data_IF_826463517826
#
_entry.id   IF_826463517826
#
_cell.length_a   1.000
_cell.length_b   1.000
_cell.length_c   1.000
_cell.angle_alpha   90.00
_cell.angle_beta   90.00
_cell.angle_gamma   90.00
#
_symmetry.space_group_name_H-M   'P 1'
#
loop_
_entity.id
_entity.type
_entity.pdbx_description
1 polymer ?
#
# COMPACT_ATOMS: atom_id res chain seq x y z
N UNK A 1 1.85 22.09 -64.59
CA UNK A 1 1.86 22.69 -63.22
C UNK A 1 0.79 21.94 -62.21
N UNK A 2 1.57 21.31 -61.07
CA UNK A 2 0.76 20.50 -59.60
C UNK A 2 0.03 22.17 -59.37
N UNK A 3 -1.15 21.97 -58.88
CA UNK A 3 -1.39 21.84 -58.02
C UNK A 3 -3.81 21.28 -58.03
N UNK A 4 -4.48 21.36 -57.19
CA UNK A 4 -4.07 20.32 -56.04
C UNK A 4 -4.85 19.02 -56.30
N UNK A 5 -5.24 18.09 -55.12
CA UNK A 5 -6.10 17.12 -54.85
C UNK A 5 -6.37 17.00 -53.21
N UNK A 6 -5.86 17.78 -52.73
CA UNK A 6 -5.44 17.86 -51.24
C UNK A 6 -6.59 18.25 -50.09
N UNK A 7 -7.83 18.30 -49.92
CA UNK A 7 -8.66 18.42 -48.87
C UNK A 7 -9.62 17.67 -48.54
N UNK A 8 -9.12 16.03 -48.38
CA UNK A 8 -9.66 15.24 -47.37
C UNK A 8 -8.94 14.54 -47.00
N UNK A 9 -7.88 15.03 -45.84
CA UNK A 9 -6.67 14.40 -44.88
C UNK A 9 -6.65 15.67 -44.17
N UNK A 10 -7.74 16.26 -43.63
CA UNK A 10 -7.00 17.40 -42.89
C UNK A 10 -8.45 17.39 -41.61
N UNK A 11 -9.27 16.51 -41.62
CA UNK A 11 -10.53 16.64 -40.73
C UNK A 11 -10.46 15.17 -39.58
N UNK A 12 -9.35 14.00 -40.37
CA UNK A 12 -9.30 13.32 -39.19
C UNK A 12 -8.36 13.03 -37.99
N UNK A 13 -7.91 14.41 -37.50
CA UNK A 13 -6.42 14.43 -36.84
C UNK A 13 -6.82 15.27 -35.38
N UNK A 14 -8.08 15.50 -35.42
CA UNK A 14 -8.41 16.14 -34.10
C UNK A 14 -9.64 15.52 -32.40
N UNK A 15 -9.73 14.18 -32.58
CA UNK A 15 -9.88 13.31 -31.61
C UNK A 15 -9.21 12.46 -30.73
N UNK A 16 -8.03 12.34 -31.47
CA UNK A 16 -6.84 11.58 -30.50
C UNK A 16 -6.06 12.41 -29.46
N UNK A 17 -6.47 14.23 -29.15
CA UNK A 17 -5.64 14.65 -28.33
C UNK A 17 -6.17 14.17 -26.62
N UNK A 18 -7.26 13.52 -26.20
CA UNK A 18 -7.80 13.30 -24.96
C UNK A 18 -7.22 12.60 -24.39
N UNK A 19 -6.46 11.33 -24.80
CA UNK A 19 -5.98 9.90 -24.17
C UNK A 19 -4.48 10.34 -23.51
N UNK A 20 -3.78 11.65 -23.30
CA UNK A 20 -2.47 11.89 -23.08
C UNK A 20 -2.35 12.16 -21.46
N UNK A 21 -3.70 12.90 -21.26
CA UNK A 21 -3.42 13.72 -19.84
C UNK A 21 -3.62 12.89 -18.74
N UNK A 22 -4.17 11.67 -19.16
CA UNK A 22 -4.87 11.00 -17.85
C UNK A 22 -3.92 9.42 -17.60
N UNK A 23 -3.00 9.08 -18.77
CA UNK A 23 -1.63 8.39 -18.50
C UNK A 23 -0.98 8.94 -17.86
N UNK A 24 -0.82 10.47 -17.88
CA UNK A 24 0.61 10.73 -17.25
C UNK A 24 0.13 11.53 -15.60
N UNK A 25 -1.20 11.80 -15.26
CA UNK A 25 -1.47 11.83 -14.21
C UNK A 25 -1.55 10.72 -13.50
N UNK A 26 -1.62 9.19 -14.48
CA UNK A 26 -1.44 8.12 -13.35
C UNK A 26 -0.32 7.75 -12.98
N UNK A 27 0.87 8.12 -13.82
CA UNK A 27 2.27 7.80 -13.40
C UNK A 27 2.42 8.95 -12.75
N UNK A 28 2.33 10.42 -12.09
CA UNK A 28 2.89 11.27 -11.41
C UNK A 28 1.68 10.59 -9.79
N UNK A 29 0.91 10.00 -9.78
CA UNK A 29 0.47 9.65 -8.60
C UNK A 29 0.76 8.46 -8.18
N UNK A 30 1.47 7.72 -9.00
CA UNK A 30 2.41 6.57 -8.84
C UNK A 30 3.46 6.91 -8.10
N UNK A 31 4.35 7.88 -8.67
CA UNK A 31 5.44 8.08 -8.53
C UNK A 31 5.56 9.33 -7.30
N UNK A 32 4.27 9.97 -6.88
CA UNK A 32 4.52 10.81 -5.66
C UNK A 32 4.47 9.19 -4.65
N UNK A 33 3.96 8.45 -4.66
CA UNK A 33 3.17 7.35 -3.38
C UNK A 33 4.50 6.57 -3.48
N UNK A 34 5.00 6.06 -5.02
CA UNK A 34 6.62 5.56 -4.52
C UNK A 34 7.64 5.82 -4.05
N UNK A 35 7.92 7.33 -4.36
CA UNK A 35 8.77 8.26 -3.58
C UNK A 35 8.47 8.42 -2.52
N UNK A 36 7.66 8.53 -1.48
CA UNK A 36 7.08 8.61 0.03
C UNK A 36 7.49 7.39 0.45
N UNK A 37 6.72 6.21 -0.27
CA UNK A 37 7.57 4.85 -0.16
C UNK A 37 9.08 4.47 -0.25
N UNK A 38 9.73 5.08 -1.17
CA UNK A 38 11.19 4.49 -1.71
C UNK A 38 12.22 5.45 -0.11
N UNK A 39 11.40 6.25 0.44
CA UNK A 39 12.20 6.63 1.43
C UNK A 39 11.98 5.86 2.77
N UNK A 40 11.07 4.87 2.77
CA UNK A 40 10.78 4.09 3.82
C UNK A 40 10.96 2.52 4.05
N UNK A 41 10.82 2.04 3.16
CA UNK A 41 11.13 0.85 2.66
C UNK A 41 12.41 -0.05 2.15
N UNK A 42 13.12 1.00 1.90
CA UNK A 42 14.56 0.53 1.86
C UNK A 42 15.55 1.02 2.88
N UNK A 43 15.16 1.02 3.75
CA UNK A 43 15.63 1.60 5.11
C UNK A 43 16.13 0.54 5.85
N UNK A 44 16.91 0.05 5.82
CA UNK A 44 16.77 -1.77 6.45
C UNK A 44 16.46 -2.68 6.92
N UNK A 45 16.37 -3.69 6.94
CA UNK A 45 15.97 -5.09 8.00
C UNK A 45 16.09 -4.40 9.74
N UNK A 46 15.21 -3.30 10.44
CA UNK A 46 15.68 -3.04 11.63
C UNK A 46 14.32 -3.38 12.43
N UNK A 47 14.75 -4.13 13.26
CA UNK A 47 13.73 -4.74 14.37
C UNK A 47 13.56 -3.59 15.41
N UNK A 48 13.72 -1.99 14.87
CA UNK A 48 14.32 -1.18 16.01
C UNK A 48 12.57 -1.29 17.35
N UNK A 49 13.29 -1.20 18.57
CA UNK A 49 12.35 -1.32 19.48
C UNK A 49 12.49 0.40 20.31
N UNK A 50 11.40 0.51 20.24
CA UNK A 50 11.19 2.00 20.88
C UNK A 50 10.66 2.07 22.17
N UNK A 51 11.40 2.45 23.32
CA UNK A 51 10.97 2.84 24.41
C UNK A 51 9.97 3.83 24.99
N UNK A 52 8.68 4.07 25.60
CA UNK A 52 8.41 5.15 25.22
C UNK A 52 7.90 5.55 27.34
N UNK A 53 7.78 6.80 27.90
CA UNK A 53 8.37 7.29 28.56
C UNK A 53 7.60 6.45 30.06
N UNK A 54 6.57 5.31 29.78
CA UNK A 54 6.54 4.99 30.67
C UNK A 54 7.02 3.55 30.82
N UNK A 55 8.38 2.99 30.11
CA UNK A 55 9.18 1.90 30.28
C UNK A 55 8.20 1.04 29.34
N UNK A 56 7.44 1.09 28.30
CA UNK A 56 6.63 0.58 27.43
C UNK A 56 7.25 0.67 26.11
N UNK A 57 7.33 -1.14 25.89
CA UNK A 57 8.39 -0.92 24.42
C UNK A 57 7.22 -1.91 23.32
N UNK A 58 7.49 -0.56 22.49
CA UNK A 58 7.00 -0.96 21.24
C UNK A 58 8.10 -1.41 20.30
N UNK A 59 7.57 -2.79 19.26
CA UNK A 59 8.20 -3.42 18.94
C UNK A 59 8.00 -2.58 17.46
N UNK A 60 8.84 -2.95 16.40
CA UNK A 60 8.42 -2.54 15.36
C UNK A 60 9.40 -3.91 14.33
N UNK A 61 8.40 -4.49 13.10
CA UNK A 61 8.89 -5.30 12.60
C UNK A 61 8.13 -5.04 10.87
N UNK A 62 9.52 -4.85 9.98
CA UNK A 62 9.16 -4.78 8.82
C UNK A 62 9.31 -6.39 8.44
N UNK A 63 9.19 -6.62 6.71
CA UNK A 63 9.23 -7.61 5.99
C UNK A 63 8.90 -7.10 4.88
N UNK A 64 9.34 -8.32 3.33
CA UNK A 64 8.79 -8.26 2.21
C UNK A 64 8.46 -9.90 2.05
N UNK A 65 7.99 -9.99 0.62
CA UNK A 65 8.29 -11.18 0.10
C UNK A 65 7.32 -10.95 -1.38
N UNK A 66 7.50 -11.52 -2.15
CA UNK A 66 7.22 -11.72 -4.05
C UNK A 66 5.75 -13.00 -4.03
N UNK A 67 4.94 -12.60 -4.43
CA UNK A 67 3.48 -13.27 -4.85
C UNK A 67 3.29 -13.35 -6.46
N UNK A 68 2.95 -14.46 -7.00
CA UNK A 68 2.55 -14.55 -8.48
C UNK A 68 0.94 -14.44 -8.32
N UNK A 69 0.38 -14.26 -7.11
CA UNK A 69 -0.92 -14.06 -7.82
C UNK A 69 -1.61 -12.31 -8.56
N UNK A 70 -2.24 -12.52 -8.56
CA UNK A 70 -3.19 -10.69 -9.27
C UNK A 70 -3.35 -9.99 -7.77
N UNK A 71 -2.45 -8.50 -8.42
CA UNK A 71 -2.53 -7.79 -7.40
C UNK A 71 -3.87 -7.47 -6.90
N UNK A 72 -4.72 -7.46 -7.65
CA UNK A 72 -6.30 -6.52 -7.27
C UNK A 72 -6.77 -8.00 -6.29
N UNK A 73 -6.75 -8.94 -6.78
CA UNK A 73 -7.29 -10.69 -5.40
C UNK A 73 -6.51 -10.44 -4.44
N UNK A 74 -5.13 -10.14 -4.51
CA UNK A 74 -4.08 -10.49 -3.15
C UNK A 74 -4.46 -8.76 -2.51
N UNK A 75 -4.65 -7.66 -2.87
CA UNK A 75 -5.43 -6.82 -1.98
C UNK A 75 -6.68 -7.03 -1.69
N UNK A 76 -7.11 -7.72 -2.60
CA UNK A 76 -9.12 -7.76 -1.58
C UNK A 76 -8.69 -8.59 -0.29
N UNK A 77 -8.21 -10.13 -0.64
CA UNK A 77 -7.88 -10.98 0.22
C UNK A 77 -7.00 -9.99 1.79
N UNK A 78 -6.11 -8.96 1.56
CA UNK A 78 -5.44 -8.30 2.79
C UNK A 78 -6.40 -7.32 3.12
N UNK A 79 -7.28 -6.98 2.61
CA UNK A 79 -8.37 -5.90 3.19
C UNK A 79 -9.33 -6.35 3.68
N UNK A 80 -9.52 -7.25 3.40
CA UNK A 80 -10.72 -8.58 4.33
C UNK A 80 -10.20 -8.88 5.64
N UNK A 81 -8.91 -9.49 5.19
CA UNK A 81 -8.18 -9.89 6.58
C UNK A 81 -8.22 -8.67 7.82
N UNK A 82 -8.00 -7.40 7.16
CA UNK A 82 -7.82 -6.44 8.49
C UNK A 82 -8.95 -5.45 8.31
N UNK A 83 -9.77 -5.20 7.57
CA UNK A 83 -11.19 -4.44 7.61
C UNK A 83 -10.21 -3.47 7.18
N UNK A 84 -9.60 -2.64 6.08
CA UNK A 84 -9.02 -1.72 5.72
C UNK A 84 -10.56 -1.10 4.65
N UNK A 85 -10.32 0.12 4.94
CA UNK A 85 -11.82 0.41 4.38
C UNK A 85 -11.08 2.30 3.24
N UNK A 86 -11.92 2.60 2.30
CA UNK A 86 -11.49 3.85 1.49
C UNK A 86 -11.05 4.82 2.03
N UNK A 87 -10.07 5.88 2.19
CA UNK A 87 -9.70 7.05 3.03
C UNK A 87 -11.09 7.78 2.74
N UNK A 88 -12.02 7.94 2.10
CA UNK A 88 -13.40 8.81 1.93
C UNK A 88 -14.28 8.19 2.52
N UNK A 89 -14.27 6.68 2.98
CA UNK A 89 -15.33 6.30 4.13
C UNK A 89 -15.13 7.32 6.00
N UNK A 90 -15.86 7.72 6.19
CA UNK A 90 -16.19 8.13 7.72
C UNK A 90 -14.59 8.15 8.61
N UNK A 91 -13.82 8.80 8.60
CA UNK A 91 -12.19 9.01 8.50
C UNK A 91 -11.82 8.28 10.58
N UNK A 92 -12.99 7.67 11.33
CA UNK A 92 -12.94 7.55 12.31
C UNK A 92 -12.43 6.14 13.09
N UNK A 93 -12.39 5.41 11.49
CA UNK A 93 -11.83 3.98 11.70
C UNK A 93 -10.69 3.81 11.63
N UNK A 94 -9.72 4.74 11.48
CA UNK A 94 -8.41 4.89 11.62
C UNK A 94 -8.05 3.28 10.40
N UNK A 95 -8.48 2.88 9.73
CA UNK A 95 -8.04 1.64 9.12
C UNK A 95 -8.36 2.12 6.91
N UNK A 96 -7.31 2.63 6.78
CA UNK A 96 -7.48 3.30 5.46
C UNK A 96 -6.98 2.76 4.30
N UNK A 97 -7.05 2.65 2.91
CA UNK A 97 -6.35 2.36 2.14
C UNK A 97 -6.28 3.39 1.02
N UNK A 98 -5.04 3.86 0.23
CA UNK A 98 -4.77 4.14 -1.10
C UNK A 98 -4.46 3.03 -2.21
N UNK A 99 -5.19 3.64 -3.41
CA UNK A 99 -4.99 2.64 -4.66
C UNK A 99 -4.86 3.12 -5.91
N UNK A 100 -3.97 2.60 -6.65
CA UNK A 100 -3.87 2.42 -8.14
C UNK A 100 -4.17 1.62 -8.52
N UNK A 101 -5.49 1.02 -8.85
CA UNK A 101 -5.64 -0.42 -9.75
C UNK A 101 -4.88 -0.75 -10.17
N UNK A 102 -4.44 -2.36 -10.15
CA UNK A 102 -4.08 -3.05 -11.48
C UNK A 102 -2.47 -2.73 -10.71
N UNK A 103 -1.93 -1.83 -10.16
CA UNK A 103 -0.39 -1.00 -10.08
C UNK A 103 -0.08 -1.02 -8.41
N UNK A 104 -0.65 -1.04 -7.92
CA UNK A 104 -0.49 -0.02 -6.38
C UNK A 104 -1.05 -0.46 -5.26
N UNK A 105 -1.32 -1.03 -4.23
CA UNK A 105 -1.98 -0.65 -3.07
C UNK A 105 -1.72 -0.62 -1.75
N UNK A 106 -1.65 0.55 -1.35
CA UNK A 106 -1.30 0.97 0.09
C UNK A 106 -2.54 0.76 0.87
N UNK A 107 -2.31 -0.10 1.90
CA UNK A 107 -3.63 0.04 3.50
C UNK A 107 -2.51 0.47 4.45
N UNK A 108 -3.24 0.99 4.99
CA UNK A 108 -2.60 1.22 6.99
C UNK A 108 -3.16 2.10 8.03
N UNK A 109 -3.48 1.53 9.25
CA UNK A 109 -4.16 2.03 10.13
C UNK A 109 -3.71 1.44 11.36
N UNK A 110 -4.63 1.68 12.60
CA UNK A 110 -4.48 1.38 13.61
C UNK A 110 -5.36 0.29 14.28
N UNK A 111 -5.12 -0.85 15.34
CA UNK A 111 -6.06 -1.86 15.55
C UNK A 111 -6.04 -2.01 17.05
N UNK A 112 -6.40 -0.61 18.26
CA UNK A 112 -6.50 -0.61 19.43
C UNK A 112 -4.48 -0.29 19.67
N UNK A 113 -4.73 -1.12 21.06
CA UNK A 113 -3.40 -1.71 21.76
C UNK A 113 -3.72 -2.83 22.55
N UNK A 114 -2.78 -3.15 23.01
CA UNK A 114 -2.23 -4.31 23.97
C UNK A 114 -2.04 -3.95 25.46
N UNK A 115 -2.99 -4.09 26.28
CA UNK A 115 -2.63 -3.81 28.00
C UNK A 115 -1.75 -5.04 28.65
N UNK A 116 -1.13 -4.53 29.61
CA UNK A 116 -0.58 -5.86 30.42
C UNK A 116 -1.22 -5.98 31.50
N UNK A 117 -0.97 -7.02 32.58
CA UNK A 117 -2.01 -7.28 33.59
C UNK A 117 -2.77 -5.79 34.63
N UNK A 118 -2.00 -4.77 34.49
CA UNK A 118 -1.97 -3.60 35.28
C UNK A 118 -2.94 -2.86 34.81
N UNK A 119 -3.12 -2.91 33.42
CA UNK A 119 -4.09 -1.95 32.95
C UNK A 119 -3.36 -1.37 32.23
N UNK A 120 -1.54 -1.10 31.97
CA UNK A 120 -1.23 -0.09 31.54
C UNK A 120 -0.99 -0.71 29.37
N UNK A 121 -1.23 0.37 28.67
CA UNK A 121 -1.49 0.12 27.41
C UNK A 121 0.18 -0.05 26.69
N UNK A 122 0.67 -0.62 26.35
CA UNK A 122 1.65 -1.50 25.31
C UNK A 122 2.23 -1.16 24.43
N UNK A 123 1.35 0.29 23.49
CA UNK A 123 1.62 1.12 22.44
C UNK A 123 0.26 0.79 21.52
N UNK A 124 0.32 1.57 20.92
CA UNK A 124 -0.84 1.50 19.75
C UNK A 124 -0.35 0.12 19.06
N UNK A 125 -1.15 -0.84 18.34
CA UNK A 125 -1.07 -2.04 17.42
C UNK A 125 -1.54 -1.10 16.08
N UNK A 126 -0.23 -0.90 15.28
CA UNK A 126 -0.44 -0.39 13.65
C UNK A 126 0.36 -1.71 12.51
N UNK A 127 -0.25 -1.28 11.98
CA UNK A 127 -0.08 -2.34 10.49
C UNK A 127 -0.36 -1.23 9.12
N UNK A 128 1.00 -1.47 8.13
CA UNK A 128 0.98 -1.09 6.74
C UNK A 128 1.63 -2.21 6.27
N UNK A 129 0.59 -2.19 4.61
CA UNK A 129 1.32 -2.92 4.22
C UNK A 129 0.94 -2.70 2.27
N UNK A 130 2.32 -2.68 1.49
CA UNK A 130 2.45 -2.28 0.76
C UNK A 130 2.25 -3.13 -0.35
N UNK A 131 1.39 -3.24 -1.73
CA UNK A 131 1.39 -4.15 -2.40
C UNK A 131 1.95 -3.45 -3.96
N UNK A 132 2.54 -3.55 -4.13
CA UNK A 132 3.08 -3.35 -5.85
C UNK A 132 3.48 -4.20 -7.25
N UNK A 133 2.95 -4.08 -8.26
CA UNK A 133 2.98 -4.67 -9.35
C UNK A 133 4.72 -4.49 -9.96
N UNK A 134 5.28 -5.38 -9.54
CA UNK A 134 6.88 -5.66 -10.25
C UNK A 134 7.02 -6.38 -11.29
N UNK A 135 5.89 -6.85 -11.79
CA UNK A 135 6.58 -7.53 -13.18
C UNK A 135 5.25 -8.14 -14.04
N UNK A 136 5.32 -8.70 -14.72
CA UNK A 136 4.18 -9.33 -15.42
C UNK A 136 3.26 -9.51 -14.64
N UNK A 137 2.96 -10.73 -14.01
CA UNK A 137 2.85 -11.54 -13.14
C UNK A 137 3.20 -11.74 -11.62
N UNK A 138 3.98 -11.26 -11.52
CA UNK A 138 4.71 -10.88 -10.02
C UNK A 138 4.59 -9.09 -8.94
N UNK A 139 4.26 -9.59 -8.12
CA UNK A 139 3.37 -8.58 -6.73
C UNK A 139 4.99 -8.24 -5.87
N UNK A 140 5.27 -7.48 -5.37
CA UNK A 140 6.10 -7.01 -3.99
C UNK A 140 4.96 -6.61 -3.24
N UNK A 141 5.08 -7.44 -1.70
CA UNK A 141 4.41 -7.25 -0.22
C UNK A 141 5.36 -6.99 -0.05
N UNK A 142 5.23 -5.65 0.76
CA UNK A 142 6.08 -5.25 1.76
C UNK A 142 4.84 -4.66 2.95
N UNK A 143 5.95 -4.59 4.23
CA UNK A 143 4.78 -4.53 5.34
C UNK A 143 6.08 -3.81 6.53
N UNK A 144 4.85 -3.18 7.18
CA UNK A 144 5.46 -2.23 8.79
C UNK A 144 4.34 -3.03 9.39
N UNK A 145 5.09 -3.63 10.85
CA UNK A 145 4.19 -3.73 12.21
C UNK A 145 4.80 -3.28 13.00
N UNK A 146 4.30 -2.45 14.28
CA UNK A 146 4.28 -2.17 15.46
C UNK A 146 3.05 -1.82 16.43
N UNK A 147 3.92 -2.05 17.41
CA UNK A 147 3.34 -2.06 18.72
C UNK A 147 3.67 -3.46 19.51
N UNK A 148 2.72 -4.36 19.96
CA UNK A 148 3.08 -5.37 21.21
C UNK A 148 3.93 -6.79 20.43
N UNK A 149 4.26 -7.38 21.01
CA UNK A 149 5.32 -8.50 20.59
C UNK A 149 3.83 -9.50 20.00
N UNK A 150 3.53 -9.95 20.99
CA UNK A 150 1.60 -10.46 20.56
C UNK A 150 0.89 -10.23 19.62
N UNK A 151 1.12 -8.66 19.16
CA UNK A 151 0.38 -8.27 17.95
C UNK A 151 1.25 -8.75 16.45
N UNK A 152 2.40 -8.19 16.79
CA UNK A 152 3.25 -8.64 15.92
C UNK A 152 3.17 -9.84 15.32
N UNK A 153 3.14 -10.98 15.93
CA UNK A 153 3.42 -12.13 15.49
C UNK A 153 2.26 -13.00 15.13
N UNK A 154 0.75 -11.99 15.61
CA UNK A 154 -0.18 -12.23 15.26
C UNK A 154 -0.40 -11.83 14.01
N UNK A 155 -0.16 -10.21 13.58
CA UNK A 155 -0.66 -9.77 12.59
C UNK A 155 0.84 -10.16 10.96
N UNK A 156 2.01 -10.75 11.40
CA UNK A 156 3.14 -11.21 10.77
C UNK A 156 2.16 -12.47 10.23
N UNK A 157 1.53 -13.72 11.23
CA UNK A 157 0.94 -14.85 10.75
C UNK A 157 -0.06 -14.99 9.90
N UNK A 158 -0.51 -13.75 10.18
CA UNK A 158 -2.39 -13.81 8.99
C UNK A 158 -1.90 -13.11 7.84
N UNK A 159 -1.22 -11.88 7.87
CA UNK A 159 -0.63 -11.21 6.55
C UNK A 159 -0.03 -12.03 5.54
N UNK A 160 1.11 -13.01 6.15
CA UNK A 160 1.81 -14.36 5.69
C UNK A 160 1.10 -15.33 4.99
N UNK A 161 0.13 -15.66 5.98
CA UNK A 161 -0.75 -16.85 5.16
C UNK A 161 -1.45 -16.10 4.12
N UNK A 162 -1.85 -14.85 4.25
CA UNK A 162 -2.65 -14.29 3.00
C UNK A 162 -1.74 -14.51 1.74
N UNK A 163 -1.15 -13.93 1.84
CA UNK A 163 0.32 -13.78 0.74
C UNK A 163 0.00 -15.37 0.32
N UNK A 164 0.61 -16.03 0.62
CA UNK A 164 1.16 -17.54 0.38
C UNK A 164 -0.44 -18.41 0.09
N UNK A 165 -1.44 -18.27 0.52
CA UNK A 165 -2.61 -18.71 0.17
C UNK A 165 -2.84 -18.17 -1.42
#
# INVERSE_FOLDING_TARGET
MRYSKFSLLLVASTILITGCAELSAINTKVGEIAGEINQRVYGANSSNTTVNHNGVTIHNKDGSLTSRQNIDQLFIKVRREFGFRPIESDSRAGKVYHTVPGTLYHVSGFFGHDEDSRGISLGDNYLEVILEKTGSNTVSVSWEISGSEAWIRRAESRLTKVIKN
#
